data_IF_707057828809
#
_entry.id   IF_707057828809
#
_cell.length_a   1.000
_cell.length_b   1.000
_cell.length_c   1.000
_cell.angle_alpha   90.00
_cell.angle_beta   90.00
_cell.angle_gamma   90.00
#
_symmetry.space_group_name_H-M   'P 1'
#
loop_
_entity.id
_entity.type
_entity.pdbx_description
1 polymer ?
#
# COMPACT_ATOMS: atom_id res chain seq x y z
N UNK A 1 4.98 -18.32 -3.11
CA UNK A 1 3.88 -17.69 -4.01
C UNK A 1 4.50 -16.43 -5.01
N UNK A 2 4.69 -15.43 -4.88
CA UNK A 2 5.65 -14.86 -5.41
C UNK A 2 6.42 -15.71 -6.39
N UNK A 3 7.70 -15.91 -5.92
CA UNK A 3 8.42 -16.53 -6.75
C UNK A 3 8.14 -17.73 -7.96
N UNK A 4 7.90 -18.37 -7.74
CA UNK A 4 6.60 -19.41 -8.44
C UNK A 4 5.99 -18.81 -9.32
N UNK A 5 5.11 -17.94 -9.53
CA UNK A 5 4.25 -17.28 -10.28
C UNK A 5 5.36 -16.85 -10.82
N UNK A 6 6.61 -16.33 -10.91
CA UNK A 6 7.93 -15.18 -11.97
C UNK A 6 8.25 -16.35 -12.47
N UNK A 7 8.73 -17.90 -11.71
CA UNK A 7 8.92 -18.54 -12.81
C UNK A 7 8.34 -19.14 -13.42
N UNK A 8 6.77 -19.58 -13.60
CA UNK A 8 6.05 -20.02 -14.41
C UNK A 8 5.11 -18.86 -15.61
N UNK A 9 5.70 -17.82 -15.50
CA UNK A 9 5.13 -16.51 -16.13
C UNK A 9 3.88 -16.22 -15.84
N UNK A 10 3.20 -16.47 -14.64
CA UNK A 10 1.80 -16.19 -14.08
C UNK A 10 1.83 -14.84 -13.71
N UNK A 11 0.93 -13.77 -14.25
CA UNK A 11 0.96 -12.33 -13.76
C UNK A 11 0.38 -12.47 -12.04
N UNK A 12 0.83 -10.94 -11.48
CA UNK A 12 0.29 -10.90 -10.14
C UNK A 12 -0.56 -9.80 -10.35
N UNK A 13 -1.75 -10.04 -9.81
CA UNK A 13 -3.15 -8.74 -9.60
C UNK A 13 -3.43 -8.58 -7.99
N UNK A 14 -2.51 -8.07 -6.97
CA UNK A 14 -3.24 -8.04 -6.16
C UNK A 14 -4.32 -7.16 -5.33
N UNK A 15 -5.31 -7.21 -4.69
CA UNK A 15 -6.14 -6.78 -4.50
C UNK A 15 -5.94 -5.85 -3.02
N UNK A 16 -7.04 -4.82 -2.99
CA UNK A 16 -6.58 -4.00 -1.93
C UNK A 16 -5.05 -3.09 -1.57
N UNK A 17 -4.85 -2.60 -2.62
CA UNK A 17 -3.34 -2.12 -2.53
C UNK A 17 -3.02 -1.10 -1.94
N UNK A 18 -3.96 -0.45 -1.22
CA UNK A 18 -3.70 0.89 -0.33
C UNK A 18 -4.20 0.29 0.85
N UNK A 19 -4.10 -0.94 1.51
CA UNK A 19 -4.34 -1.44 2.86
C UNK A 19 -6.33 -0.96 3.01
N UNK A 20 -6.84 -1.06 2.53
CA UNK A 20 -8.09 -0.72 2.78
C UNK A 20 -8.24 0.96 3.13
N UNK A 21 -6.69 1.84 2.68
CA UNK A 21 -6.78 3.35 2.33
C UNK A 21 -5.95 3.80 3.79
N UNK A 22 -5.37 2.65 4.62
CA UNK A 22 -4.60 2.62 5.27
C UNK A 22 -3.02 3.90 4.79
N UNK A 23 -2.73 3.30 3.71
CA UNK A 23 -1.55 4.06 3.10
C UNK A 23 -1.74 5.25 1.91
N UNK A 24 -3.28 5.89 2.32
CA UNK A 24 -3.84 6.47 1.22
C UNK A 24 -3.79 7.94 2.02
N UNK A 25 -3.34 8.28 3.09
CA UNK A 25 -3.39 9.26 3.85
C UNK A 25 -2.47 9.27 5.55
N UNK A 26 -2.24 10.60 6.15
CA UNK A 26 -1.54 10.24 7.26
C UNK A 26 -2.20 9.35 8.24
N UNK A 27 -1.37 8.96 9.10
CA UNK A 27 -2.57 7.85 10.02
C UNK A 27 -3.08 8.59 11.32
N UNK A 28 -4.44 8.35 11.07
CA UNK A 28 -5.70 9.23 11.85
C UNK A 28 -6.14 7.80 13.23
N UNK A 29 -6.01 8.61 14.26
CA UNK A 29 -6.42 8.11 15.19
C UNK A 29 -7.83 8.21 15.58
N UNK A 30 -8.37 9.32 14.51
CA UNK A 30 -9.91 9.19 14.65
C UNK A 30 -10.38 7.78 13.47
N UNK A 31 -11.49 7.05 13.85
CA UNK A 31 -11.80 6.24 13.23
C UNK A 31 -12.67 6.62 11.89
N UNK A 32 -12.69 6.31 10.46
CA UNK A 32 -13.21 6.72 9.58
C UNK A 32 -14.59 6.16 9.61
N UNK A 33 -15.83 6.23 9.42
CA UNK A 33 -17.31 5.37 8.85
C UNK A 33 -17.07 4.18 8.47
N UNK A 34 -16.11 4.30 7.55
CA UNK A 34 -15.58 2.49 7.07
C UNK A 34 -14.97 2.04 7.39
N UNK A 35 -13.97 2.52 8.90
CA UNK A 35 -13.46 1.67 10.08
C UNK A 35 -13.78 1.46 10.84
N UNK A 36 -15.28 2.13 10.68
CA UNK A 36 -16.08 1.23 11.91
C UNK A 36 -17.01 0.14 11.20
N UNK A 37 -17.05 0.02 10.35
CA UNK A 37 -18.22 -1.01 9.61
C UNK A 37 -17.22 -1.89 8.85
N UNK A 38 -15.67 -2.00 8.61
CA UNK A 38 -14.98 -2.68 8.03
C UNK A 38 -14.44 -3.92 9.60
N UNK A 39 -15.33 -4.67 9.84
CA UNK A 39 -15.06 -5.62 10.62
C UNK A 39 -14.12 -6.58 10.36
N UNK A 40 -13.71 -7.10 9.34
CA UNK A 40 -12.92 -7.90 8.30
C UNK A 40 -10.94 -7.13 8.60
N UNK A 41 -11.40 -5.94 7.92
CA UNK A 41 -10.21 -5.13 7.96
C UNK A 41 -9.62 -4.74 9.42
N UNK A 42 -10.81 -4.39 10.60
CA UNK A 42 -10.21 -4.86 11.90
C UNK A 42 -8.83 -5.79 11.92
N UNK A 43 -9.75 -7.10 11.94
CA UNK A 43 -9.64 -8.10 12.76
C UNK A 43 -8.07 -8.75 11.36
N UNK A 44 -7.80 -8.14 10.40
CA UNK A 44 -6.85 -8.49 9.44
C UNK A 44 -5.87 -7.60 10.07
N UNK A 45 -6.09 -6.20 10.59
CA UNK A 45 -4.69 -5.29 10.83
C UNK A 45 -4.13 -5.23 12.47
N UNK A 46 -5.43 -5.80 13.46
CA UNK A 46 -5.01 -5.68 14.74
C UNK A 46 -3.85 -6.12 15.42
N UNK A 47 -3.36 -6.64 14.63
CA UNK A 47 -1.98 -7.61 15.23
C UNK A 47 -0.87 -6.61 15.19
N UNK A 48 -0.95 -5.91 13.87
CA UNK A 48 0.25 -5.42 13.31
C UNK A 48 0.22 -3.46 13.17
N UNK A 49 -0.47 -3.01 13.63
CA UNK A 49 -0.93 -1.37 14.08
C UNK A 49 0.11 -1.00 14.02
N UNK A 50 1.05 -1.16 15.37
CA UNK A 50 2.24 0.09 15.63
C UNK A 50 3.51 -0.42 14.35
N UNK A 51 3.31 -1.39 14.10
CA UNK A 51 4.48 -1.98 12.69
C UNK A 51 3.76 -0.69 11.71
N UNK A 52 2.90 -1.15 11.27
CA UNK A 52 1.44 -0.41 9.89
C UNK A 52 2.24 1.15 10.26
N UNK A 53 1.52 2.13 11.87
CA UNK A 53 1.67 3.14 11.60
C UNK A 53 2.94 3.72 11.06
N UNK A 54 4.46 2.91 11.62
CA UNK A 54 5.71 3.74 11.42
C UNK A 54 5.74 3.60 9.58
N UNK A 55 5.30 2.64 8.88
CA UNK A 55 5.58 2.85 7.80
C UNK A 55 4.29 3.43 7.31
N UNK A 56 3.11 3.77 7.79
CA UNK A 56 2.99 5.14 7.20
C UNK A 56 3.17 6.64 7.24
N UNK A 57 3.71 6.54 8.39
CA UNK A 57 4.93 7.57 8.99
C UNK A 57 5.81 7.78 7.71
N UNK A 58 6.43 6.80 7.51
CA UNK A 58 7.79 6.83 6.34
C UNK A 58 7.11 7.11 5.25
N UNK A 59 5.72 6.69 4.79
CA UNK A 59 5.21 7.03 3.66
C UNK A 59 5.44 8.31 3.30
N UNK A 60 4.42 8.71 4.24
CA UNK A 60 3.79 10.02 4.53
C UNK A 60 5.19 11.28 4.66
N UNK A 61 6.30 10.39 5.01
CA UNK A 61 7.60 11.97 4.71
C UNK A 61 7.69 11.92 3.79
N UNK A 62 8.47 10.72 2.69
CA UNK A 62 8.55 10.52 1.34
C UNK A 62 7.64 11.38 0.66
N UNK A 63 6.26 11.12 0.75
CA UNK A 63 5.09 11.35 -0.14
C UNK A 63 5.36 13.08 -0.32
N UNK A 64 5.47 13.57 1.06
CA UNK A 64 5.58 15.32 1.01
C UNK A 64 7.09 15.75 0.48
N UNK A 65 8.31 15.06 0.91
CA UNK A 65 9.28 15.21 -0.02
C UNK A 65 9.11 15.57 -1.24
N UNK A 66 8.60 14.42 -2.23
CA UNK A 66 8.38 14.24 -3.57
C UNK A 66 6.93 15.23 -3.90
N UNK A 67 6.28 16.11 -3.35
CA UNK A 67 5.31 16.84 -3.28
C UNK A 67 4.35 16.22 -4.30
N UNK A 68 4.06 14.78 -3.40
CA UNK A 68 2.56 13.86 -4.14
C UNK A 68 2.05 12.91 -3.28
N UNK A 69 0.81 12.53 -4.03
CA UNK A 69 -0.22 12.07 -2.42
C UNK A 69 0.14 10.30 -2.19
N UNK A 70 0.23 10.61 -0.98
CA UNK A 70 0.38 9.04 -0.09
C UNK A 70 0.13 7.75 -1.17
N UNK A 71 -1.12 8.03 -1.51
CA UNK A 71 -1.33 6.83 -2.36
C UNK A 71 -1.19 6.68 -3.67
N UNK A 72 -0.32 7.95 -4.06
CA UNK A 72 0.20 7.69 -5.34
C UNK A 72 1.32 7.00 -5.36
N UNK A 73 2.31 7.29 -4.25
CA UNK A 73 3.52 6.74 -3.83
C UNK A 73 3.32 5.47 -3.64
N UNK A 74 2.57 4.88 -2.51
CA UNK A 74 2.46 3.31 -2.51
C UNK A 74 1.96 2.88 -3.65
N UNK A 75 0.89 3.53 -4.53
CA UNK A 75 1.17 2.53 -5.34
C UNK A 75 2.30 2.30 -6.76
N UNK A 76 3.21 3.82 -6.61
CA UNK A 76 4.49 3.33 -7.49
C UNK A 76 5.23 2.40 -7.15
N UNK A 77 5.48 2.21 -5.46
CA UNK A 77 6.28 1.54 -4.86
C UNK A 77 5.73 -0.51 -5.05
N UNK A 78 4.59 -0.36 -5.35
CA UNK A 78 4.11 -1.61 -5.79
C UNK A 78 4.25 -1.88 -6.71
N UNK A 79 3.82 -1.05 -7.92
CA UNK A 79 4.39 -1.16 -9.69
C UNK A 79 5.51 -1.75 -9.76
N UNK A 80 6.60 -1.35 -9.15
CA UNK A 80 7.75 -0.84 -9.12
C UNK A 80 8.37 -2.69 -8.45
N UNK A 81 7.20 -3.12 -8.01
CA UNK A 81 7.92 -4.72 -7.96
C UNK A 81 7.66 -5.82 -8.67
N UNK A 82 8.93 -6.32 -8.72
CA UNK A 82 8.86 -7.63 -9.88
C UNK A 82 8.03 -8.28 -9.76
N UNK A 83 7.18 -8.99 -10.86
CA UNK A 83 6.33 -9.81 -10.78
C UNK A 83 4.87 -9.21 -10.80
N UNK A 84 4.94 -7.97 -10.10
CA UNK A 84 3.58 -7.76 -10.33
C UNK A 84 2.62 -7.05 -11.56
N UNK A 85 1.86 -7.27 -11.78
CA UNK A 85 1.30 -7.37 -12.85
C UNK A 85 0.33 -5.74 -13.14
N UNK A 86 -0.75 -5.65 -12.00
CA UNK A 86 -1.19 -4.99 -12.34
C UNK A 86 -2.27 -4.91 -10.66
N UNK A 87 -1.92 -3.38 -9.84
CA UNK A 87 -3.08 -3.83 -8.88
C UNK A 87 -4.46 -3.66 -9.09
N UNK A 88 -5.44 -4.12 -8.06
CA UNK A 88 -6.38 -3.81 -8.18
C UNK A 88 -7.08 -2.46 -7.13
N UNK A 89 -7.80 -1.60 -8.10
CA UNK A 89 -7.71 -0.25 -6.89
C UNK A 89 -9.29 -0.15 -7.05
N UNK A 90 -9.92 0.43 -6.39
CA UNK A 90 -11.17 0.90 -6.12
C UNK A 90 -11.08 2.44 -5.98
N UNK A 91 -11.82 3.08 -6.44
CA UNK A 91 -12.02 4.40 -6.60
C UNK A 91 -13.42 5.14 -6.61
N UNK A 92 -13.54 5.86 -5.53
CA UNK A 92 -15.01 6.52 -5.05
C UNK A 92 -15.24 7.57 -5.48
N UNK A 93 -13.81 8.19 -5.96
CA UNK A 93 -14.15 9.73 -6.42
C UNK A 93 -13.10 9.77 -7.52
N UNK A 94 -12.94 10.74 -9.01
CA UNK A 94 -12.31 10.82 -10.00
C UNK A 94 -10.96 11.12 -9.70
N UNK A 95 -10.73 11.95 -8.70
CA UNK A 95 -9.23 11.66 -8.59
C UNK A 95 -8.31 10.79 -8.06
N UNK A 96 -9.27 9.71 -7.13
CA UNK A 96 -8.78 8.70 -6.84
C UNK A 96 -7.78 7.96 -7.97
N UNK A 97 -8.96 7.85 -9.08
CA UNK A 97 -8.45 7.46 -10.24
C UNK A 97 -7.16 8.18 -11.03
N UNK A 98 -7.04 9.52 -10.82
CA UNK A 98 -5.79 10.20 -11.58
C UNK A 98 -4.94 9.99 -11.07
N UNK A 99 -4.85 9.89 -9.52
CA UNK A 99 -3.61 9.58 -8.82
C UNK A 99 -3.41 8.61 -8.86
N UNK A 100 -3.87 7.07 -9.46
CA UNK A 100 -3.69 5.86 -9.16
C UNK A 100 -2.81 5.79 -10.83
N UNK A 101 -3.98 6.44 -11.81
CA UNK A 101 -2.74 6.74 -13.03
C UNK A 101 -1.64 7.09 -12.99
N UNK A 102 -1.19 8.26 -12.15
CA UNK A 102 -0.16 9.24 -12.25
C UNK A 102 1.15 8.04 -11.65
N UNK A 103 0.68 7.26 -10.73
CA UNK A 103 1.49 6.21 -10.54
C UNK A 103 2.18 5.70 -11.22
N UNK A 104 1.96 5.17 -12.47
CA UNK A 104 2.01 4.61 -13.67
C UNK A 104 3.66 5.74 -13.70
N UNK A 105 3.61 6.55 -13.92
CA UNK A 105 4.60 7.76 -14.19
C UNK A 105 5.67 7.86 -13.25
N UNK A 106 5.63 7.50 -11.64
CA UNK A 106 6.01 7.94 -10.83
C UNK A 106 7.39 7.13 -10.50
N UNK A 107 8.61 7.06 -11.24
CA UNK A 107 9.75 6.33 -10.64
C UNK A 107 10.15 6.72 -9.63
N UNK A 108 10.22 5.62 -8.10
CA UNK A 108 11.07 5.91 -7.20
C UNK A 108 12.75 5.60 -7.51
N UNK A 109 13.69 6.36 -6.87
CA UNK A 109 15.13 5.83 -6.60
C UNK A 109 15.75 4.68 -5.54
N UNK A 110 16.48 3.81 -5.85
CA UNK A 110 17.23 2.81 -4.72
C UNK A 110 16.55 3.38 -3.44
N UNK A 111 16.89 4.90 -2.93
CA UNK A 111 17.29 5.78 -2.04
C UNK A 111 15.50 5.74 -1.33
N UNK A 112 14.78 5.61 -1.81
CA UNK A 112 13.42 6.20 -1.34
C UNK A 112 12.71 4.56 -1.41
N UNK A 113 13.18 3.94 -2.42
CA UNK A 113 12.46 2.48 -1.94
C UNK A 113 12.78 1.96 -0.59
N UNK A 114 14.54 1.65 -0.46
CA UNK A 114 15.38 1.44 0.99
C UNK A 114 14.08 2.32 1.84
N UNK A 115 14.04 3.56 2.24
CA UNK A 115 13.40 3.97 3.01
C UNK A 115 11.92 3.91 3.39
N UNK A 116 11.28 3.42 2.26
CA UNK A 116 9.76 2.72 2.42
C UNK A 116 9.72 1.37 3.09
N UNK A 117 10.98 0.81 3.22
CA UNK A 117 10.90 -0.87 3.55
C UNK A 117 11.47 -0.83 4.93
N UNK A 118 12.36 0.12 5.00
CA UNK A 118 12.88 0.09 6.43
C UNK A 118 12.55 -0.29 7.79
N UNK A 119 11.18 0.36 7.75
CA UNK A 119 10.25 0.22 8.81
C UNK A 119 9.10 -1.38 8.82
N UNK A 120 9.40 -1.75 7.47
CA UNK A 120 8.34 -2.93 7.61
C UNK A 120 8.93 -3.92 8.36
N UNK A 121 8.01 -4.62 9.16
CA UNK A 121 8.41 -5.92 9.78
C UNK A 121 7.05 -7.01 9.58
N UNK A 122 7.83 -8.43 9.07
CA UNK A 122 7.62 -9.13 8.43
C UNK A 122 6.18 -9.62 9.05
N UNK A 123 4.93 -9.23 9.04
CA UNK A 123 3.58 -10.29 9.34
C UNK A 123 3.08 -11.58 8.99
N UNK A 124 2.69 -12.71 10.25
CA UNK A 124 2.39 -13.74 10.16
C UNK A 124 1.11 -13.76 9.43
N UNK A 125 0.72 -14.81 8.14
CA UNK A 125 -0.18 -14.79 7.78
C UNK A 125 -1.73 -14.61 8.17
N UNK A 126 -2.31 -13.67 8.01
CA UNK A 126 -3.89 -13.36 8.68
C UNK A 126 -4.77 -14.53 7.52
N UNK A 127 -5.78 -14.58 8.55
CA UNK A 127 -7.08 -14.85 8.22
C UNK A 127 -6.66 -16.82 7.46
N UNK A 128 -6.13 -17.37 8.26
CA UNK A 128 -6.38 -18.44 8.01
C UNK A 128 -5.55 -18.91 9.54
N UNK A 129 -7.55 -19.22 10.47
CA UNK A 129 -7.43 -19.54 11.91
C UNK A 129 -8.89 -20.96 11.74
#
# INVERSE_FOLDING_TARGET
MIPFCRSEGIGIIPWSPLARGRLARPWQTELTKRYETDQFGMALYAKTEDADHRVVDRLGKVAEQRAVPQAQLALAWLLAKPGITAPIIGATRTHHLADAVAALSLPLTPAETAALEEPYVPHPVAGFS
#
